data_IF_947229321639
#
_entry.id   IF_947229321639
#
_cell.length_a   1.000
_cell.length_b   1.000
_cell.length_c   1.000
_cell.angle_alpha   90.00
_cell.angle_beta   90.00
_cell.angle_gamma   90.00
#
_symmetry.space_group_name_H-M   'P 1'
#
loop_
_entity.id
_entity.type
_entity.pdbx_description
1 polymer ?
#
# COMPACT_ATOMS: atom_id res chain seq x y z
N UNK A 1 19.86 -1.88 27.71
CA UNK A 1 19.96 -2.65 26.13
C UNK A 1 20.26 -3.58 25.78
N UNK A 2 20.34 -4.68 26.43
CA UNK A 2 20.84 -5.97 26.30
C UNK A 2 19.80 -7.11 26.20
N UNK A 3 18.65 -7.06 26.30
CA UNK A 3 16.90 -7.80 25.87
C UNK A 3 16.06 -7.50 25.22
N UNK A 4 16.13 -6.23 24.86
CA UNK A 4 15.32 -5.92 23.69
C UNK A 4 16.64 -6.57 22.32
N UNK A 5 17.53 -6.36 22.45
CA UNK A 5 17.85 -7.16 21.08
C UNK A 5 17.58 -9.02 21.11
N UNK A 6 17.50 -9.64 22.15
CA UNK A 6 17.46 -11.11 22.18
C UNK A 6 15.66 -11.39 21.90
N UNK A 7 15.10 -10.62 22.22
CA UNK A 7 13.65 -10.98 21.64
C UNK A 7 12.93 -10.33 20.04
N UNK A 8 13.58 -9.62 19.12
CA UNK A 8 13.66 -9.51 17.88
C UNK A 8 13.88 -11.30 16.86
N UNK A 9 14.71 -12.02 17.73
CA UNK A 9 15.15 -12.95 17.10
C UNK A 9 14.36 -14.24 16.72
N UNK A 10 13.29 -14.22 17.47
CA UNK A 10 12.07 -14.97 17.29
C UNK A 10 11.14 -14.41 16.26
N UNK A 11 10.84 -13.01 16.05
CA UNK A 11 10.00 -12.95 14.93
C UNK A 11 9.98 -13.52 13.49
N UNK A 12 9.02 -14.55 13.18
CA UNK A 12 9.37 -14.39 11.41
C UNK A 12 9.50 -13.81 10.45
N UNK A 13 10.69 -13.84 9.71
CA UNK A 13 11.47 -12.82 8.86
C UNK A 13 9.89 -12.54 7.52
N UNK A 14 9.08 -13.27 7.40
CA UNK A 14 8.21 -13.12 6.26
C UNK A 14 6.89 -12.10 7.27
N UNK A 15 6.90 -11.85 8.07
CA UNK A 15 6.11 -10.58 8.61
C UNK A 15 6.52 -9.34 8.16
N UNK A 16 5.91 -8.28 8.36
CA UNK A 16 6.04 -7.02 8.14
C UNK A 16 6.34 -6.61 9.10
N UNK A 17 7.29 -5.45 9.50
CA UNK A 17 7.71 -4.60 10.63
C UNK A 17 7.26 -3.06 10.15
N UNK A 18 6.91 -1.98 11.10
CA UNK A 18 6.84 -0.80 11.03
C UNK A 18 8.07 -0.07 10.57
N UNK A 19 9.42 -0.56 10.94
CA UNK A 19 10.79 0.09 11.04
C UNK A 19 11.13 0.16 9.73
N UNK A 20 10.88 -1.64 8.96
CA UNK A 20 11.53 -1.24 7.51
C UNK A 20 10.42 -1.59 6.61
N UNK A 21 9.03 -1.08 6.99
CA UNK A 21 7.94 -1.34 5.77
C UNK A 21 7.59 -0.01 5.24
N UNK A 22 7.61 0.29 3.85
CA UNK A 22 6.94 1.86 3.40
C UNK A 22 5.56 1.45 2.97
N UNK A 23 4.16 2.16 2.54
CA UNK A 23 3.46 2.12 1.72
C UNK A 23 3.69 2.84 0.34
N UNK A 24 3.05 2.26 -0.83
CA UNK A 24 3.06 2.77 -2.26
C UNK A 24 1.50 2.92 -2.49
N UNK A 25 0.67 3.97 -3.07
CA UNK A 25 -0.09 4.05 -2.97
C UNK A 25 -0.47 4.31 -4.61
N UNK A 26 -1.50 3.66 -5.51
CA UNK A 26 -0.46 3.40 -7.31
C UNK A 26 -1.61 4.39 -8.03
N UNK A 27 -1.92 5.11 -8.61
CA UNK A 27 -2.31 6.23 -9.21
C UNK A 27 -3.97 5.84 -9.02
N UNK A 28 -4.49 6.50 -7.83
CA UNK A 28 -6.18 6.67 -7.27
C UNK A 28 -6.68 7.86 -7.71
N UNK A 29 -6.40 7.99 -8.86
CA UNK A 29 -6.91 9.61 -9.44
C UNK A 29 -8.57 9.57 -10.07
N UNK A 30 -8.74 10.58 -10.03
CA UNK A 30 -10.34 11.26 -10.10
C UNK A 30 -10.83 10.62 -11.97
N UNK A 31 -9.66 10.44 -12.67
CA UNK A 31 -10.45 10.01 -14.17
C UNK A 31 -10.88 8.53 -14.34
N UNK A 32 -9.64 7.84 -13.27
CA UNK A 32 -9.61 6.50 -13.25
C UNK A 32 -10.61 5.40 -12.49
N UNK A 33 -10.81 5.86 -11.32
CA UNK A 33 -11.31 4.92 -9.99
C UNK A 33 -13.06 5.20 -10.26
N UNK A 34 -13.53 5.94 -11.14
CA UNK A 34 -15.02 5.79 -11.38
C UNK A 34 -14.99 4.85 -12.21
N UNK A 35 -14.09 4.13 -13.19
CA UNK A 35 -13.71 2.97 -13.90
C UNK A 35 -13.88 1.74 -13.09
N UNK A 36 -13.61 1.41 -12.06
CA UNK A 36 -13.19 0.25 -10.60
C UNK A 36 -13.72 -0.18 -10.47
N UNK A 37 -14.35 -1.37 -10.19
CA UNK A 37 -15.09 -2.29 -10.02
C UNK A 37 -14.86 -1.97 -8.76
N UNK A 38 -16.07 -1.93 -7.33
CA UNK A 38 -15.89 -1.55 -5.79
C UNK A 38 -15.08 -0.78 -5.08
N UNK A 39 -14.97 0.22 -6.57
CA UNK A 39 -13.79 1.53 -5.80
C UNK A 39 -14.08 2.27 -4.59
N UNK A 40 -15.31 2.34 -4.43
CA UNK A 40 -15.55 2.76 -2.90
C UNK A 40 -15.12 1.91 -2.21
N UNK A 41 -15.22 0.86 -1.64
CA UNK A 41 -14.80 0.04 -0.51
C UNK A 41 -12.96 -0.34 -0.93
N UNK A 42 -12.48 -0.24 -2.05
CA UNK A 42 -10.90 -0.48 -2.20
C UNK A 42 -10.59 1.00 -1.85
N UNK A 43 -11.22 2.57 -2.25
CA UNK A 43 -10.41 3.36 -1.89
C UNK A 43 -10.37 3.68 -0.37
N UNK A 44 -12.02 3.49 0.58
CA UNK A 44 -12.05 3.00 1.69
C UNK A 44 -10.69 2.08 2.35
N UNK A 45 -10.59 0.92 2.01
CA UNK A 45 -9.29 0.71 2.32
C UNK A 45 -8.05 0.68 2.43
N UNK A 46 -7.91 1.80 1.53
CA UNK A 46 -6.84 2.42 1.02
C UNK A 46 -6.12 4.20 1.84
N UNK A 47 -7.53 4.51 2.30
CA UNK A 47 -8.02 5.13 3.53
C UNK A 47 -6.90 4.82 4.77
N UNK A 48 -7.82 3.34 5.22
CA UNK A 48 -7.23 2.77 6.06
C UNK A 48 -5.78 2.26 6.30
N UNK A 49 -5.31 2.19 5.07
CA UNK A 49 -3.59 1.88 5.29
C UNK A 49 -2.93 3.04 5.06
N UNK A 50 -3.93 4.01 4.61
CA UNK A 50 -2.70 5.44 5.00
C UNK A 50 -2.81 6.19 6.40
N UNK A 51 -4.01 5.87 6.91
CA UNK A 51 -4.56 6.23 8.19
C UNK A 51 -3.39 5.45 8.97
N UNK A 52 -2.91 4.00 9.09
CA UNK A 52 -2.58 2.93 9.95
C UNK A 52 -1.26 3.64 9.92
N UNK A 53 -0.91 3.67 8.27
CA UNK A 53 0.84 4.01 8.31
C UNK A 53 1.30 5.42 8.72
N UNK A 54 0.21 6.63 8.97
CA UNK A 54 0.66 7.41 9.60
C UNK A 54 0.48 7.60 10.92
N UNK A 55 -0.45 6.75 11.52
CA UNK A 55 -0.18 6.02 13.58
C UNK A 55 0.91 5.62 14.09
N UNK A 56 1.72 5.01 12.80
CA UNK A 56 2.58 4.21 13.00
C UNK A 56 3.71 4.40 12.70
N UNK A 57 3.98 5.94 12.06
CA UNK A 57 5.00 6.69 11.88
C UNK A 57 5.52 5.97 10.30
N UNK A 58 4.89 5.40 9.58
CA UNK A 58 5.64 4.66 8.09
C UNK A 58 5.44 5.44 7.18
N UNK A 59 6.35 5.60 6.21
CA UNK A 59 6.70 5.75 5.32
C UNK A 59 5.59 5.84 4.23
N UNK A 60 5.05 6.97 3.73
CA UNK A 60 3.90 6.51 2.23
C UNK A 60 4.18 7.86 1.26
N UNK A 61 4.31 7.04 -0.04
CA UNK A 61 4.44 7.89 -1.03
C UNK A 61 3.12 7.40 -1.99
N UNK A 62 2.75 8.31 -2.86
CA UNK A 62 1.76 8.40 -3.57
C UNK A 62 1.92 8.27 -5.29
N UNK A 63 1.70 7.59 -6.17
CA UNK A 63 1.95 7.89 -7.57
C UNK A 63 1.18 8.42 -7.99
N UNK A 64 0.69 9.19 -9.62
CA UNK A 64 0.46 10.10 -10.40
C UNK A 64 0.89 9.51 -11.66
N UNK A 65 -0.35 8.38 -12.35
CA UNK A 65 -0.27 8.53 -13.76
C UNK A 65 -0.92 9.43 -14.58
N UNK A 66 0.32 10.09 -15.62
CA UNK A 66 -0.13 11.36 -16.51
C UNK A 66 -1.53 12.35 -16.06
N UNK A 67 -1.29 12.49 -15.05
CA UNK A 67 -2.17 13.85 -14.18
C UNK A 67 -2.75 14.90 -15.00
N UNK A 68 -2.14 15.51 -15.67
CA UNK A 68 -3.22 16.28 -16.92
C UNK A 68 -4.24 15.90 -17.98
N UNK A 69 -3.87 14.81 -17.62
CA UNK A 69 -5.21 13.52 -18.25
C UNK A 69 -5.76 13.08 -17.41
N UNK A 70 -5.59 12.18 -16.95
CA UNK A 70 -6.40 11.25 -15.70
C UNK A 70 -6.61 12.03 -14.19
N UNK A 71 -6.45 13.64 -14.23
CA UNK A 71 -6.69 13.90 -13.21
C UNK A 71 -5.86 13.60 -11.93
N UNK A 72 -6.08 14.48 -10.74
CA UNK A 72 -5.34 13.95 -9.20
C UNK A 72 -5.53 12.79 -8.76
N UNK A 73 -4.74 13.01 -7.69
CA UNK A 73 -5.39 11.65 -7.00
C UNK A 73 -6.54 12.25 -6.24
N UNK A 74 -7.35 11.33 -5.63
CA UNK A 74 -8.79 11.51 -5.46
C UNK A 74 -8.77 12.95 -3.77
N UNK A 75 -9.56 13.50 -3.82
CA UNK A 75 -9.88 14.03 -2.80
C UNK A 75 -9.65 13.76 -1.34
N UNK A 76 -10.58 12.40 -1.14
CA UNK A 76 -10.86 12.00 0.23
C UNK A 76 -9.51 11.24 0.35
N UNK A 77 -8.30 10.83 -0.21
CA UNK A 77 -6.96 10.28 0.19
C UNK A 77 -5.86 11.22 -0.21
N UNK A 78 -5.89 12.22 -1.01
CA UNK A 78 -4.68 13.57 -0.99
C UNK A 78 -4.88 14.42 0.29
N UNK A 79 -5.92 14.53 0.97
CA UNK A 79 -6.37 15.06 2.19
C UNK A 79 -5.51 14.26 3.55
N UNK A 80 -5.59 13.21 3.43
CA UNK A 80 -4.63 12.02 4.28
C UNK A 80 -3.15 11.92 4.00
N UNK A 81 -3.31 11.83 2.41
CA UNK A 81 -1.27 11.73 2.28
C UNK A 81 -0.78 13.22 2.80
N UNK A 82 -1.66 14.30 2.07
CA UNK A 82 -0.98 15.54 2.85
C UNK A 82 -0.65 15.52 4.32
N UNK A 83 -1.82 15.55 4.88
CA UNK A 83 -1.65 14.72 6.76
C UNK A 83 -0.52 14.23 7.07
N UNK A 84 -0.10 13.42 6.22
CA UNK A 84 1.22 12.59 6.59
C UNK A 84 2.86 13.14 6.35
N UNK A 85 2.31 14.24 5.19
CA UNK A 85 3.57 14.63 4.30
C UNK A 85 4.14 13.89 3.13
N UNK A 86 3.19 13.08 2.79
CA UNK A 86 3.41 12.01 1.85
C UNK A 86 3.61 12.84 0.16
N UNK A 87 4.47 12.52 -0.70
CA UNK A 87 5.13 12.92 -1.74
C UNK A 87 3.98 12.51 -2.60
N UNK A 88 3.70 13.38 -3.92
CA UNK A 88 2.59 13.18 -5.14
C UNK A 88 3.60 13.06 -6.40
N UNK A 89 3.94 11.85 -6.74
CA UNK A 89 5.04 11.50 -7.61
C UNK A 89 4.45 11.34 -9.23
N UNK A 90 4.56 12.18 -9.91
CA UNK A 90 4.08 11.95 -11.30
C UNK A 90 5.11 10.96 -12.24
N UNK A 91 4.60 10.45 -13.31
CA UNK A 91 5.12 9.32 -13.94
C UNK A 91 3.98 9.08 -15.21
N UNK A 92 4.28 8.29 -16.19
CA UNK A 92 4.17 8.09 -17.79
C UNK A 92 4.37 6.56 -17.92
N UNK A 93 5.43 5.77 -17.23
CA UNK A 93 5.35 4.45 -17.47
C UNK A 93 4.24 3.77 -16.32
N UNK A 94 3.74 2.89 -16.63
CA UNK A 94 2.62 2.12 -16.02
C UNK A 94 3.05 1.68 -14.65
N UNK A 95 4.54 0.97 -14.57
CA UNK A 95 5.64 0.67 -13.48
C UNK A 95 6.05 1.80 -12.88
N UNK A 96 5.72 2.00 -11.54
CA UNK A 96 6.26 2.63 -10.54
C UNK A 96 8.12 2.94 -10.74
N UNK A 97 8.44 2.38 -11.33
CA UNK A 97 10.12 1.97 -11.77
C UNK A 97 10.84 2.84 -12.26
N UNK A 98 10.05 4.09 -12.71
CA UNK A 98 10.47 5.73 -13.76
C UNK A 98 10.44 6.44 -12.09
N UNK A 99 10.12 5.81 -10.90
CA UNK A 99 10.52 6.04 -9.85
C UNK A 99 11.36 6.04 -8.90
N UNK A 100 12.10 5.78 -9.58
CA UNK A 100 13.66 4.51 -9.17
C UNK A 100 14.33 5.50 -7.85
N UNK A 101 14.65 6.71 -7.96
CA UNK A 101 15.04 7.33 -7.47
C UNK A 101 14.40 7.41 -5.75
N UNK A 102 13.10 7.56 -5.44
CA UNK A 102 12.55 7.15 -4.34
C UNK A 102 12.28 6.33 -3.85
N UNK A 103 12.20 4.90 -4.46
CA UNK A 103 12.73 3.26 -3.89
C UNK A 103 14.60 3.65 -3.57
N UNK A 104 15.04 4.00 -3.84
CA UNK A 104 16.61 4.40 -3.43
C UNK A 104 16.62 4.63 -2.34
N UNK A 105 15.79 6.14 -2.23
CA UNK A 105 15.70 6.81 -0.90
C UNK A 105 14.98 5.85 0.38
N UNK A 106 14.24 4.90 -0.10
CA UNK A 106 13.28 4.01 1.16
C UNK A 106 14.46 3.08 1.67
N UNK A 107 14.78 2.54 0.78
CA UNK A 107 16.40 1.48 0.81
C UNK A 107 17.22 2.06 1.40
N UNK A 108 17.28 3.30 1.04
CA UNK A 108 18.73 4.11 1.84
C UNK A 108 18.48 4.19 3.71
N UNK A 109 16.98 4.14 3.80
CA UNK A 109 16.39 4.17 5.32
C UNK A 109 16.03 3.09 5.79
N UNK A 110 16.96 2.21 5.30
CA UNK A 110 16.06 0.55 5.58
C UNK A 110 14.96 -0.01 5.36
N UNK A 111 14.31 0.99 4.92
CA UNK A 111 12.96 0.04 4.57
C UNK A 111 13.16 -1.12 3.00
N UNK A 112 12.56 -2.61 3.14
CA UNK A 112 13.08 -3.74 2.19
C UNK A 112 11.58 -4.22 1.98
N UNK A 113 10.43 -3.95 2.79
CA UNK A 113 9.22 -4.11 2.77
C UNK A 113 8.11 -3.19 2.13
N UNK A 114 7.67 -3.49 0.75
CA UNK A 114 6.40 -2.24 0.25
C UNK A 114 5.05 -3.26 0.32
N UNK A 115 4.16 -2.28 0.47
CA UNK A 115 3.22 -2.48 0.66
C UNK A 115 2.47 -1.84 -0.55
N UNK A 116 1.99 -2.44 -1.72
CA UNK A 116 1.47 -2.17 -3.29
C UNK A 116 -0.05 -2.10 -2.85
N UNK A 117 -0.79 -0.87 -2.98
CA UNK A 117 -1.88 -0.57 -3.17
C UNK A 117 -2.46 0.91 -4.14
N UNK A 118 -3.82 0.30 -4.78
CA UNK A 118 -4.05 1.27 -5.80
C UNK A 118 -4.79 0.50 -7.01
N UNK A 119 -4.62 1.17 -8.22
CA UNK A 119 -5.43 0.66 -9.19
C UNK A 119 -4.36 0.74 -10.80
N UNK A 120 -4.27 0.11 -11.80
CA UNK A 120 -5.32 -0.71 -12.02
C UNK A 120 -4.21 -2.15 -11.81
N UNK A 121 -5.10 -2.84 -11.07
CA UNK A 121 -4.38 -4.21 -10.51
C UNK A 121 -3.55 -5.26 -11.23
N UNK A 122 -3.86 -5.29 -12.26
CA UNK A 122 -3.33 -6.01 -14.12
C UNK A 122 -2.08 -4.95 -14.54
N UNK A 123 -2.76 -3.58 -13.94
CA UNK A 123 -1.59 -2.95 -15.05
C UNK A 123 -0.06 -2.20 -13.85
N UNK A 124 -0.69 -1.04 -13.85
CA UNK A 124 0.35 -0.53 -12.53
C UNK A 124 0.77 -0.99 -11.48
N UNK A 125 -0.51 -1.72 -11.15
CA UNK A 125 0.08 -2.57 -9.45
C UNK A 125 0.96 -3.83 -10.05
N UNK A 126 0.62 -4.58 -11.11
CA UNK A 126 0.77 -5.68 -10.74
C UNK A 126 2.98 -5.23 -11.89
N UNK A 127 2.64 -4.29 -12.75
CA UNK A 127 4.02 -4.02 -13.48
C UNK A 127 5.09 -3.28 -12.19
N UNK A 128 4.50 -2.55 -11.26
CA UNK A 128 5.08 -2.00 -10.66
C UNK A 128 5.70 -3.32 -9.04
N UNK A 129 4.80 -4.02 -9.11
CA UNK A 129 4.99 -5.20 -8.01
C UNK A 129 6.62 -5.86 -8.67
N UNK A 130 6.20 -6.38 -9.70
CA UNK A 130 7.17 -7.33 -10.60
C UNK A 130 8.23 -6.68 -10.83
N UNK A 131 8.73 -5.30 -11.32
CA UNK A 131 9.76 -4.54 -11.04
C UNK A 131 10.14 -4.31 -9.56
N UNK A 132 9.87 -3.97 -8.52
CA UNK A 132 10.06 -3.98 -7.16
C UNK A 132 10.62 -5.62 -6.56
N UNK A 133 10.05 -5.95 -6.62
CA UNK A 133 10.77 -7.92 -6.55
C UNK A 133 11.42 -7.63 -7.21
N UNK A 134 12.01 -7.72 -8.63
CA UNK A 134 13.22 -7.96 -9.02
C UNK A 134 14.27 -6.85 -8.42
N UNK A 135 13.96 -5.69 -8.05
CA UNK A 135 14.86 -4.86 -7.52
C UNK A 135 15.11 -5.52 -6.21
N UNK A 136 14.92 -6.49 -5.35
CA UNK A 136 15.37 -7.32 -4.25
C UNK A 136 14.22 -6.61 -2.85
N UNK A 137 13.48 -5.50 -3.00
CA UNK A 137 11.59 -5.65 -2.44
C UNK A 137 11.33 -6.78 -2.00
N UNK A 138 10.28 -7.13 -0.89
CA UNK A 138 9.35 -7.88 -0.57
C UNK A 138 8.13 -6.95 -0.85
N UNK A 139 7.63 -7.47 -1.53
CA UNK A 139 5.85 -7.04 -2.11
C UNK A 139 4.88 -7.54 -1.27
N UNK A 140 4.01 -6.56 -0.77
CA UNK A 140 2.96 -7.48 -0.08
C UNK A 140 1.75 -6.61 -0.84
N UNK A 141 0.83 -7.41 -0.85
CA UNK A 141 -0.15 -6.45 -1.61
C UNK A 141 -1.62 -7.00 -1.00
N UNK A 142 -2.66 -5.68 -0.35
CA UNK A 142 -3.50 -5.79 0.09
C UNK A 142 -4.77 -5.64 -0.68
N UNK A 143 -5.42 -7.16 -1.00
CA UNK A 143 -6.19 -7.43 -2.38
C UNK A 143 -7.46 -6.70 -2.16
N UNK A 144 -7.74 -6.21 -0.96
CA UNK A 144 -8.99 -5.52 -0.78
C UNK A 144 -8.79 -4.00 -0.98
N UNK A 145 -7.64 -3.78 -1.33
CA UNK A 145 -7.06 -2.53 -1.79
C UNK A 145 -6.74 -2.27 -2.72
N UNK A 146 -7.01 -3.08 -4.07
CA UNK A 146 -6.76 -3.18 -5.23
C UNK A 146 -7.63 -3.44 -6.22
N UNK A 147 -7.64 -2.89 -7.42
CA UNK A 147 -8.86 -2.93 -7.99
C UNK A 147 -8.77 -2.59 -9.77
N UNK A 148 -9.62 -3.30 -10.67
CA UNK A 148 -9.76 -3.03 -12.28
C UNK A 148 -11.12 -3.16 -12.66
N UNK A 149 -11.22 -2.62 -13.87
CA UNK A 149 -12.19 -2.50 -14.19
C UNK A 149 -13.17 -3.86 -14.14
N UNK A 150 -12.63 -4.64 -14.51
CA UNK A 150 -13.13 -6.10 -15.27
C UNK A 150 -12.55 -7.00 -13.95
N UNK A 151 -13.50 -8.18 -13.57
CA UNK A 151 -12.77 -9.42 -12.52
C UNK A 151 -11.93 -9.72 -13.18
N UNK A 152 -12.11 -10.43 -14.05
CA UNK A 152 -10.59 -11.24 -15.31
C UNK A 152 -9.94 -10.32 -15.26
N UNK A 153 -9.37 -9.33 -15.36
CA UNK A 153 -8.10 -8.62 -14.99
C UNK A 153 -7.20 -8.50 -13.67
N UNK A 154 -8.50 -8.46 -12.62
CA UNK A 154 -8.03 -8.16 -10.94
C UNK A 154 -7.56 -9.54 -10.92
N UNK A 155 -8.77 -11.06 -10.90
CA UNK A 155 -8.52 -12.14 -10.47
C UNK A 155 -6.99 -13.02 -11.14
N UNK A 156 -6.90 -12.28 -12.43
CA UNK A 156 -5.34 -12.96 -12.90
C UNK A 156 -4.35 -12.19 -12.40
N UNK A 157 -4.86 -10.73 -11.94
CA UNK A 157 -3.29 -9.90 -12.14
C UNK A 157 -3.00 -10.92 -10.32
N UNK A 158 -3.88 -11.10 -9.45
CA UNK A 158 -3.85 -11.83 -8.47
C UNK A 158 -2.99 -12.99 -8.10
N UNK A 159 -3.65 -14.04 -9.13
CA UNK A 159 -2.79 -15.44 -9.24
C UNK A 159 -1.37 -14.74 -10.25
N UNK A 160 -1.14 -13.51 -11.01
CA UNK A 160 0.38 -13.53 -11.02
C UNK A 160 1.21 -12.98 -10.54
N UNK A 161 1.20 -11.91 -9.02
CA UNK A 161 1.11 -11.33 -8.52
C UNK A 161 2.17 -12.59 -7.24
N UNK A 162 0.91 -13.82 -6.95
CA UNK A 162 1.47 -14.19 -5.93
C UNK A 162 2.48 -15.82 -6.57
N UNK A 163 2.19 -15.74 -7.52
CA UNK A 163 3.28 -17.01 -8.40
C UNK A 163 4.69 -16.25 -8.95
N UNK A 164 4.66 -14.66 -8.44
CA UNK A 164 5.83 -14.13 -8.80
C UNK A 164 6.57 -13.80 -7.76
N UNK A 165 6.26 -13.86 -6.41
CA UNK A 165 6.85 -13.69 -5.43
C UNK A 165 6.03 -12.84 -4.56
N UNK A 166 4.85 -12.03 -5.15
CA UNK A 166 4.46 -11.12 -3.94
C UNK A 166 3.71 -11.83 -3.05
N UNK A 167 3.44 -11.41 -1.77
CA UNK A 167 2.43 -11.96 -0.57
C UNK A 167 1.25 -11.33 -0.38
N UNK A 168 -0.02 -11.48 -1.20
CA UNK A 168 -1.24 -11.61 -1.02
C UNK A 168 -1.65 -11.08 0.19
N UNK A 169 -2.17 -10.66 0.85
CA UNK A 169 -2.59 -9.97 2.21
C UNK A 169 -4.25 -8.90 2.14
N UNK A 170 -4.64 -8.84 3.11
CA UNK A 170 -5.93 -8.07 3.58
C UNK A 170 -5.33 -6.73 4.49
N UNK A 171 -5.76 -5.46 4.29
CA UNK A 171 -5.70 -4.49 4.48
C UNK A 171 -6.03 -4.97 5.81
N UNK A 172 -6.26 -5.61 6.87
CA UNK A 172 -6.73 -5.96 7.95
C UNK A 172 -5.33 -6.71 8.71
N UNK A 173 -5.06 -7.44 8.04
CA UNK A 173 -3.75 -8.12 8.25
C UNK A 173 -2.77 -7.06 8.52
N UNK A 174 -2.21 -6.46 7.28
CA UNK A 174 -1.26 -5.60 7.19
C UNK A 174 -1.65 -4.32 8.67
N UNK A 175 -2.58 -3.96 9.19
CA UNK A 175 -2.63 -2.69 9.84
C UNK A 175 -2.28 -3.55 11.32
N UNK A 176 -2.98 -4.99 11.81
CA UNK A 176 -2.04 -5.19 12.97
C UNK A 176 -0.89 -5.94 12.43
N UNK A 177 -0.44 -6.79 11.56
CA UNK A 177 1.10 -6.79 11.56
C UNK A 177 2.05 -6.34 11.82
N UNK A 178 1.54 -4.95 10.97
CA UNK A 178 2.28 -3.77 11.50
C UNK A 178 2.34 -2.65 13.11
N UNK A 179 0.95 -3.00 13.50
CA UNK A 179 1.10 -2.60 14.64
C UNK A 179 1.58 -3.54 15.85
N UNK A 180 1.73 -5.16 15.45
CA UNK A 180 2.59 -6.28 16.43
C UNK A 180 1.80 -6.08 17.83
N UNK A 181 1.78 -5.21 18.96
CA UNK A 181 1.55 -5.00 19.83
C UNK A 181 -0.14 -4.84 20.09
N UNK A 182 -0.77 -5.76 21.35
CA UNK A 182 -2.31 -4.85 21.77
C UNK A 182 -1.74 -3.79 22.99
N UNK A 183 -2.77 -3.44 23.57
CA UNK A 183 -2.29 -2.89 25.35
C UNK A 183 -1.49 -1.12 25.00
N UNK A 184 -1.11 -1.31 23.52
CA UNK A 184 0.29 0.00 22.83
C UNK A 184 -1.35 1.26 22.68
N UNK A 185 -0.75 2.82 23.14
CA UNK A 185 -1.45 3.95 22.40
C UNK A 185 -2.28 3.11 21.00
N UNK A 186 -0.85 3.49 20.02
CA UNK A 186 -1.39 2.84 18.72
C UNK A 186 -2.07 2.19 18.28
N UNK A 187 -2.58 0.80 19.21
CA UNK A 187 -2.85 -0.27 19.26
C UNK A 187 -4.60 0.00 19.50
N UNK A 188 -4.89 1.22 20.07
CA UNK A 188 -6.33 1.70 20.44
C UNK A 188 -6.24 2.47 18.86
N UNK A 189 -5.79 2.97 18.43
CA UNK A 189 -6.23 4.16 16.94
C UNK A 189 -6.14 2.59 16.26
N UNK A 190 -5.32 1.91 15.81
CA UNK A 190 -5.57 0.72 15.14
C UNK A 190 -6.49 -0.04 15.08
N UNK A 191 -7.33 0.03 16.52
CA UNK A 191 -7.98 -1.17 16.60
C UNK A 191 -9.70 -0.60 16.01
N UNK A 192 -9.78 0.66 16.57
CA UNK A 192 -11.10 1.92 15.84
C UNK A 192 -11.06 1.44 14.49
N UNK A 193 -9.92 1.43 13.86
CA UNK A 193 -9.78 1.95 12.20
C UNK A 193 -10.38 0.84 11.89
N UNK A 194 -9.95 -0.55 12.21
CA UNK A 194 -10.28 -1.54 11.67
C UNK A 194 -11.78 -2.24 12.14
N UNK A 195 -12.51 -1.98 13.07
CA UNK A 195 -13.98 -1.65 13.31
C UNK A 195 -14.69 -0.82 12.61
N UNK A 196 -13.97 0.02 11.87
CA UNK A 196 -14.76 1.15 11.12
C UNK A 196 -16.15 0.19 9.93
N UNK A 197 -17.40 1.03 10.00
CA UNK A 197 -17.87 0.25 9.00
C UNK A 197 -17.36 0.81 7.31
N UNK A 198 -17.54 -0.23 6.28
CA UNK A 198 -17.21 -0.05 5.02
C UNK A 198 -18.15 1.03 4.37
N UNK A 199 -17.87 1.04 3.53
CA UNK A 199 -18.95 1.71 2.58
C UNK A 199 -20.09 0.92 2.23
N UNK A 200 -21.69 1.23 2.59
CA UNK A 200 -22.75 0.35 2.00
C UNK A 200 -22.57 -0.40 0.38
N UNK A 201 -22.81 -1.45 0.74
CA UNK A 201 -22.91 -1.76 -0.69
C UNK A 201 -24.15 -1.46 -1.80
N UNK A 202 -24.09 -1.14 -2.85
CA UNK A 202 -25.11 -0.68 -3.41
C UNK A 202 -25.25 -1.57 -4.69
#
# INVERSE_FOLDING_TARGET
MSENLQNDSLRSPLLMNRHDTGLVVIDVQQKLIPLVQDHLLICWNIGRLIRGCNILNIPVIASEQYPTGLGKTIDSLSSLLNEGNSPFLEKTMFSCRELSSEFRKLENRGIHNLIITGVESHVCVLQSALDLISQGFNVFVPVDAIGSRYPVDHETALCRLDTSGATLVTTEMVLFELCERSGTPEFKEISQLVKEAGPAEN
#
